data_IF_326147716823
#
_entry.id   IF_326147716823
#
_cell.length_a   1.000
_cell.length_b   1.000
_cell.length_c   1.000
_cell.angle_alpha   90.00
_cell.angle_beta   90.00
_cell.angle_gamma   90.00
#
_symmetry.space_group_name_H-M   'P 1'
#
loop_
_entity.id
_entity.type
_entity.pdbx_description
1 polymer ?
#
# COMPACT_ATOMS: atom_id res chain seq x y z
N UNK A 1 -16.40 -27.33 -14.27
CA UNK A 1 -15.28 -26.63 -14.59
C UNK A 1 -14.93 -25.50 -13.83
N UNK A 2 -13.75 -24.94 -13.18
CA UNK A 2 -13.38 -23.73 -12.71
C UNK A 2 -13.10 -22.97 -14.31
N UNK A 3 -14.03 -21.94 -14.18
CA UNK A 3 -13.82 -20.81 -14.97
C UNK A 3 -12.14 -20.21 -15.09
N UNK A 4 -11.85 -19.92 -16.17
CA UNK A 4 -10.39 -19.41 -16.62
C UNK A 4 -10.52 -17.17 -16.43
N UNK A 5 -9.91 -16.67 -15.52
CA UNK A 5 -10.02 -15.24 -15.85
C UNK A 5 -8.60 -14.55 -16.62
N UNK A 6 -8.44 -13.61 -17.37
CA UNK A 6 -7.25 -12.27 -17.67
C UNK A 6 -7.21 -11.50 -16.86
N UNK A 7 -6.80 -10.78 -16.61
CA UNK A 7 -6.98 -9.26 -15.66
C UNK A 7 -7.89 -8.54 -15.72
N UNK A 8 -8.16 -8.39 -17.00
CA UNK A 8 -9.66 -7.82 -17.84
C UNK A 8 -10.75 -8.10 -17.33
N UNK A 9 -10.75 -9.29 -17.50
CA UNK A 9 -11.85 -10.53 -17.37
C UNK A 9 -12.33 -10.65 -16.21
N UNK A 10 -11.35 -9.88 -15.29
CA UNK A 10 -12.18 -10.31 -13.83
C UNK A 10 -13.22 -8.88 -13.37
N UNK A 11 -12.96 -7.75 -14.00
CA UNK A 11 -13.80 -6.72 -13.84
C UNK A 11 -14.98 -6.85 -14.90
N UNK A 12 -15.12 -7.55 -15.85
CA UNK A 12 -16.02 -7.73 -17.20
C UNK A 12 -16.77 -8.80 -17.20
N UNK A 13 -16.43 -9.55 -16.92
CA UNK A 13 -16.94 -11.42 -16.78
C UNK A 13 -17.60 -11.36 -15.49
N UNK A 14 -18.56 -11.89 -14.72
CA UNK A 14 -19.12 -12.49 -13.56
C UNK A 14 -18.09 -13.47 -13.11
N UNK A 15 -18.09 -13.19 -11.74
CA UNK A 15 -17.50 -14.18 -10.79
C UNK A 15 -18.20 -15.52 -10.40
N UNK A 16 -18.19 -16.64 -10.66
CA UNK A 16 -18.69 -17.73 -9.97
C UNK A 16 -18.29 -18.36 -8.92
N UNK A 17 -18.77 -17.11 -7.61
CA UNK A 17 -18.53 -17.72 -5.92
C UNK A 17 -18.41 -18.71 -5.66
N UNK A 18 -19.75 -19.31 -5.97
CA UNK A 18 -20.92 -21.04 -5.87
C UNK A 18 -21.49 -20.90 -6.94
N UNK A 19 -22.31 -22.59 -6.45
CA UNK A 19 -23.26 -23.03 -7.60
C UNK A 19 -24.44 -22.12 -8.00
N UNK A 20 -24.56 -20.94 -7.53
CA UNK A 20 -26.18 -20.30 -7.24
C UNK A 20 -25.28 -18.76 -7.14
N UNK A 21 -24.34 -18.54 -7.68
CA UNK A 21 -23.96 -16.82 -6.56
C UNK A 21 -22.56 -16.74 -7.47
N UNK A 22 -23.29 -15.62 -8.89
CA UNK A 22 -22.26 -14.78 -9.76
C UNK A 22 -22.31 -13.88 -9.32
N UNK A 23 -21.53 -12.80 -9.11
CA UNK A 23 -21.55 -11.47 -9.13
C UNK A 23 -20.05 -10.69 -9.87
N UNK A 24 -20.58 -9.69 -10.36
CA UNK A 24 -19.61 -8.60 -11.12
C UNK A 24 -19.03 -7.79 -9.93
N UNK A 25 -17.12 -8.10 -10.40
CA UNK A 25 -16.58 -7.36 -9.39
C UNK A 25 -16.13 -6.31 -9.60
N UNK A 26 -15.99 -4.71 -9.39
CA UNK A 26 -15.90 -3.35 -9.79
C UNK A 26 -14.36 -2.62 -9.02
N UNK A 27 -13.56 -3.77 -8.18
CA UNK A 27 -12.39 -3.60 -7.81
C UNK A 27 -11.78 -4.61 -7.08
N UNK A 28 -10.37 -4.55 -7.53
CA UNK A 28 -9.86 -5.61 -6.49
C UNK A 28 -8.93 -4.73 -5.82
N UNK A 29 -8.92 -5.42 -4.35
CA UNK A 29 -8.33 -4.49 -3.60
C UNK A 29 -7.33 -5.29 -2.72
N UNK A 30 -5.62 -5.00 -2.73
CA UNK A 30 -4.84 -5.41 -1.65
C UNK A 30 -4.83 -4.77 -0.47
N UNK A 31 -5.47 -5.97 0.75
CA UNK A 31 -5.75 -4.80 1.32
C UNK A 31 -4.44 -4.03 2.66
N UNK A 32 -4.70 -3.03 3.31
CA UNK A 32 -3.19 -2.84 4.59
C UNK A 32 -2.67 -3.74 5.05
N UNK A 33 -3.56 -4.94 5.75
CA UNK A 33 -2.46 -6.14 6.53
C UNK A 33 -1.53 -6.98 5.17
N UNK A 34 -1.43 -7.08 4.14
CA UNK A 34 -0.66 -7.53 3.23
C UNK A 34 0.78 -6.66 3.08
N UNK A 35 1.79 -8.22 2.92
CA UNK A 35 3.18 -7.72 2.54
C UNK A 35 3.39 -6.78 1.34
N UNK A 36 4.25 -5.69 1.75
CA UNK A 36 4.64 -4.88 0.47
C UNK A 36 4.96 -6.06 -0.93
N UNK A 37 4.88 -5.06 -1.70
CA UNK A 37 5.29 -6.20 -3.21
C UNK A 37 6.84 -6.21 -2.97
N UNK A 38 7.20 -7.28 -3.23
CA UNK A 38 8.73 -7.46 -3.13
C UNK A 38 9.24 -8.55 -4.38
N UNK A 39 8.27 -8.73 -5.56
CA UNK A 39 8.88 -9.28 -6.35
C UNK A 39 9.83 -8.50 -7.33
N UNK A 40 9.92 -6.80 -7.26
CA UNK A 40 10.52 -6.21 -7.87
C UNK A 40 11.98 -5.76 -7.18
N UNK A 41 12.09 -6.25 -6.09
CA UNK A 41 13.09 -6.26 -4.79
C UNK A 41 14.44 -6.98 -5.48
N UNK A 42 15.47 -6.06 -5.10
CA UNK A 42 16.80 -6.79 -5.70
C UNK A 42 17.46 -7.43 -4.98
N UNK A 43 17.15 -8.23 -3.85
CA UNK A 43 17.97 -8.99 -3.22
C UNK A 43 17.96 -10.65 -4.34
N UNK A 44 18.87 -11.71 -3.64
CA UNK A 44 19.27 -12.91 -5.01
C UNK A 44 17.63 -13.85 -5.06
N UNK A 45 16.91 -13.89 -3.95
CA UNK A 45 15.81 -14.34 -4.26
C UNK A 45 14.69 -14.02 -5.22
N UNK A 46 14.32 -12.48 -4.59
CA UNK A 46 13.25 -12.13 -5.17
C UNK A 46 13.67 -12.03 -7.02
N UNK A 47 15.16 -11.75 -7.12
CA UNK A 47 15.69 -11.53 -8.27
C UNK A 47 15.63 -12.60 -9.07
N UNK A 48 15.99 -13.76 -8.84
CA UNK A 48 15.42 -15.35 -9.13
C UNK A 48 14.29 -15.44 -9.91
N UNK A 49 12.91 -14.99 -8.45
CA UNK A 49 11.82 -15.41 -8.98
C UNK A 49 11.36 -14.45 -9.90
N UNK A 50 11.95 -13.17 -10.20
CA UNK A 50 11.56 -12.16 -10.86
C UNK A 50 11.94 -12.55 -12.38
N UNK A 51 12.61 -12.61 -12.52
CA UNK A 51 13.75 -13.32 -14.08
C UNK A 51 13.28 -14.87 -14.32
N UNK A 52 12.97 -15.74 -13.75
CA UNK A 52 11.99 -16.81 -14.49
C UNK A 52 10.64 -16.18 -14.23
N UNK A 53 9.87 -15.92 -13.70
CA UNK A 53 8.55 -15.36 -14.16
C UNK A 53 8.31 -14.88 -15.31
N UNK A 54 9.46 -13.48 -15.31
CA UNK A 54 9.34 -12.60 -16.46
C UNK A 54 9.85 -13.93 -18.00
N UNK A 55 10.96 -14.74 -17.42
CA UNK A 55 10.94 -14.84 -19.05
C UNK A 55 10.33 -15.91 -19.52
N UNK A 56 9.45 -17.24 -18.59
CA UNK A 56 8.58 -17.97 -18.78
C UNK A 56 7.41 -17.48 -19.37
N UNK A 57 7.35 -16.05 -18.98
CA UNK A 57 5.98 -15.28 -19.59
C UNK A 57 6.40 -14.87 -21.19
N UNK A 58 7.06 -14.04 -20.81
CA UNK A 58 7.85 -13.69 -22.41
C UNK A 58 8.55 -14.91 -23.38
N UNK A 59 8.66 -15.90 -23.10
CA UNK A 59 8.42 -17.08 -23.86
C UNK A 59 7.66 -17.42 -24.38
N UNK A 60 6.31 -17.56 -23.55
CA UNK A 60 5.01 -17.80 -24.02
C UNK A 60 3.89 -17.16 -24.57
N UNK A 61 4.65 -15.65 -25.02
CA UNK A 61 4.06 -14.25 -25.51
C UNK A 61 4.54 -15.25 -27.36
N UNK A 62 5.75 -15.96 -27.28
CA UNK A 62 5.96 -16.37 -28.63
C UNK A 62 4.90 -17.94 -29.19
N UNK A 63 3.99 -17.90 -28.41
CA UNK A 63 3.10 -19.13 -28.66
C UNK A 63 2.08 -18.61 -28.62
N UNK A 64 0.78 -19.66 -28.64
CA UNK A 64 -0.41 -18.94 -28.53
C UNK A 64 -1.54 -20.12 -27.29
N UNK A 65 0.10 -20.24 -26.29
CA UNK A 65 -0.79 -21.35 -25.21
C UNK A 65 -1.09 -20.49 -24.11
N UNK A 66 -1.83 -21.25 -23.07
CA UNK A 66 -2.18 -20.28 -21.95
C UNK A 66 -1.11 -20.40 -21.04
N UNK A 67 -0.86 -19.02 -21.08
CA UNK A 67 0.21 -19.15 -19.28
C UNK A 67 -0.72 -19.36 -18.07
N UNK A 68 -0.95 -20.11 -17.65
CA UNK A 68 -1.60 -20.35 -16.07
C UNK A 68 -0.84 -19.66 -15.15
N UNK A 69 -1.24 -18.54 -14.29
CA UNK A 69 -0.89 -17.79 -13.40
C UNK A 69 -1.31 -18.31 -12.18
N UNK A 70 -2.32 -19.55 -12.22
CA UNK A 70 -2.49 -20.42 -10.64
C UNK A 70 -3.73 -19.66 -10.32
N UNK A 71 -4.03 -19.84 -8.76
CA UNK A 71 -5.14 -19.50 -8.33
C UNK A 71 -4.97 -17.99 -7.54
N UNK A 72 -6.16 -17.14 -7.52
CA UNK A 72 -6.31 -16.67 -7.46
C UNK A 72 -7.61 -16.19 -6.15
N UNK A 73 -6.86 -16.18 -4.84
CA UNK A 73 -7.83 -15.75 -3.33
C UNK A 73 -7.53 -14.70 -2.75
N UNK A 74 -9.25 -14.41 -2.45
CA UNK A 74 -9.50 -13.46 -2.25
C UNK A 74 -11.17 -13.60 -1.43
N UNK A 75 -11.70 -12.48 -0.70
CA UNK A 75 -12.94 -12.25 0.09
C UNK A 75 -13.68 -11.69 -1.02
N UNK A 76 -14.63 -11.59 -1.25
CA UNK A 76 -15.51 -11.10 -2.24
C UNK A 76 -16.81 -10.17 -1.31
N UNK A 77 -16.98 -8.65 -1.46
CA UNK A 77 -17.82 -8.51 -0.37
C UNK A 77 -18.94 -7.23 -0.97
N UNK A 78 -20.03 -6.76 -0.59
CA UNK A 78 -20.65 -5.69 -1.19
C UNK A 78 -20.02 -4.74 -0.34
N UNK A 79 -20.36 -3.29 -1.72
CA UNK A 79 -19.38 -2.47 -0.89
C UNK A 79 -20.06 -1.20 -2.20
N UNK A 80 -21.04 -0.17 -1.64
CA UNK A 80 -21.85 1.02 -2.41
C UNK A 80 -22.30 0.42 -3.74
N UNK A 81 -23.71 -0.39 -3.79
CA UNK A 81 -24.19 -1.60 -4.21
C UNK A 81 -23.21 -2.19 -5.21
N UNK A 82 -22.26 -2.05 -5.55
CA UNK A 82 -21.24 -3.12 -5.98
C UNK A 82 -20.89 -4.27 -5.14
N UNK A 83 -20.13 -5.27 -6.03
CA UNK A 83 -19.05 -6.24 -5.00
C UNK A 83 -17.76 -6.04 -5.36
N UNK A 84 -16.77 -5.74 -4.20
CA UNK A 84 -15.06 -5.69 -4.21
C UNK A 84 -14.73 -6.75 -3.77
N UNK A 85 -13.07 -7.07 -4.44
CA UNK A 85 -12.34 -8.46 -4.47
C UNK A 85 -11.54 -8.06 -3.46
N UNK A 86 -10.83 -8.46 -2.55
CA UNK A 86 -9.41 -8.34 -1.46
C UNK A 86 -9.40 -9.03 -1.18
N UNK A 87 -8.02 -9.25 -2.43
CA UNK A 87 -6.59 -10.46 -2.26
C UNK A 87 -6.42 -10.82 -1.12
N UNK A 88 -6.60 -11.85 -0.73
CA UNK A 88 -6.06 -13.09 0.37
C UNK A 88 -4.09 -13.58 -0.25
N UNK A 89 -4.23 -14.23 -1.48
CA UNK A 89 -3.63 -14.52 -2.16
C UNK A 89 -3.50 -14.61 -3.53
N UNK A 90 -2.05 -14.40 -3.89
CA UNK A 90 -1.67 -13.55 -5.58
C UNK A 90 -1.54 -12.23 -5.46
N UNK A 91 -1.45 -11.75 -4.45
CA UNK A 91 -1.21 -10.38 -4.43
C UNK A 91 0.24 -9.71 -5.28
N UNK A 92 1.05 -10.79 -5.28
CA UNK A 92 2.25 -10.57 -6.01
C UNK A 92 2.09 -10.60 -7.21
N UNK A 93 1.13 -11.44 -7.97
CA UNK A 93 1.33 -12.19 -9.15
C UNK A 93 0.46 -10.86 -9.96
N UNK A 94 -0.83 -10.66 -9.41
CA UNK A 94 -1.99 -9.44 -9.87
C UNK A 94 -0.97 -8.02 -9.76
N UNK A 95 -0.21 -7.64 -8.80
CA UNK A 95 0.57 -6.54 -9.37
C UNK A 95 1.80 -6.64 -10.04
N UNK A 96 2.16 -8.00 -10.43
CA UNK A 96 3.02 -7.94 -11.68
C UNK A 96 2.37 -8.06 -13.28
N UNK A 97 0.91 -8.09 -12.78
CA UNK A 97 0.23 -8.37 -14.08
C UNK A 97 -0.36 -6.78 -14.21
N UNK A 98 -0.94 -6.17 -12.64
CA UNK A 98 -0.68 -4.71 -13.67
C UNK A 98 0.16 -3.48 -14.25
N UNK A 99 1.36 -4.08 -13.33
CA UNK A 99 2.87 -3.09 -14.31
C UNK A 99 2.85 -4.13 -16.09
N UNK A 100 2.79 -5.22 -16.46
CA UNK A 100 3.06 -5.65 -17.59
C UNK A 100 1.70 -5.24 -18.41
N UNK A 101 0.57 -5.32 -17.91
CA UNK A 101 -0.54 -4.53 -18.63
C UNK A 101 -0.42 -3.27 -18.91
N UNK A 102 -0.44 -2.46 -17.83
CA UNK A 102 0.63 -0.89 -17.88
C UNK A 102 1.46 -0.63 -18.58
N UNK A 103 2.85 -1.68 -19.33
CA UNK A 103 3.81 -1.14 -19.77
C UNK A 103 3.30 -1.63 -21.25
N UNK A 104 2.71 -2.71 -21.39
CA UNK A 104 2.54 -3.22 -22.91
C UNK A 104 1.29 -2.28 -23.52
N UNK A 105 0.57 -2.05 -22.72
CA UNK A 105 -0.63 -0.85 -23.42
C UNK A 105 0.12 0.58 -23.39
N UNK A 106 1.17 0.79 -22.72
CA UNK A 106 2.01 2.07 -22.52
C UNK A 106 2.69 2.06 -24.22
N UNK A 107 3.49 0.95 -24.64
CA UNK A 107 4.60 0.81 -25.82
C UNK A 107 3.39 0.44 -26.66
N UNK A 108 2.57 -0.18 -27.15
CA UNK A 108 2.09 -0.82 -28.26
C UNK A 108 0.44 -0.31 -28.84
N UNK A 109 -0.29 0.63 -28.03
CA UNK A 109 -1.30 1.35 -28.04
C UNK A 109 -1.32 2.98 -27.96
N UNK A 110 -2.47 3.32 -28.74
CA UNK A 110 -2.45 4.87 -28.96
C UNK A 110 -3.50 5.33 -27.67
N UNK A 111 -3.77 5.89 -27.12
CA UNK A 111 -4.77 6.81 -26.44
C UNK A 111 -6.40 6.86 -26.76
N UNK A 112 -6.37 6.94 -27.97
CA UNK A 112 -7.79 6.75 -28.91
C UNK A 112 -8.28 5.16 -28.76
N UNK A 113 -7.31 4.35 -29.10
CA UNK A 113 -7.83 2.77 -29.07
C UNK A 113 -8.63 2.17 -27.88
N UNK A 114 -9.87 2.00 -28.63
CA UNK A 114 -10.49 1.64 -27.23
C UNK A 114 -9.98 0.06 -26.59
N UNK A 115 -9.22 -0.70 -26.71
CA UNK A 115 -8.45 -1.61 -26.28
C UNK A 115 -7.39 -1.10 -24.93
N UNK A 116 -6.65 0.10 -25.10
CA UNK A 116 -6.02 0.77 -24.08
C UNK A 116 -7.41 1.40 -23.51
N UNK A 117 -7.90 2.03 -23.48
CA UNK A 117 -9.35 2.78 -22.82
C UNK A 117 -10.14 1.52 -21.42
N UNK A 118 -9.88 0.46 -22.25
CA UNK A 118 -10.69 -0.98 -21.77
C UNK A 118 -9.34 -1.39 -20.54
N UNK A 119 -7.98 -1.51 -21.03
CA UNK A 119 -6.90 -1.59 -19.63
C UNK A 119 -6.67 -0.55 -19.13
N UNK A 120 -6.67 1.12 -19.09
CA UNK A 120 -7.03 1.79 -18.47
C UNK A 120 -7.86 1.99 -17.00
N UNK A 121 -8.66 1.35 -17.36
CA UNK A 121 -10.45 0.91 -16.90
C UNK A 121 -9.79 0.48 -15.94
N UNK A 122 -9.31 -1.06 -16.39
CA UNK A 122 -8.97 -2.14 -15.41
C UNK A 122 -8.18 -1.62 -14.38
N UNK A 123 -7.17 -1.08 -15.24
CA UNK A 123 -5.71 -0.79 -13.74
C UNK A 123 -6.08 0.59 -13.02
N UNK A 124 -7.04 1.37 -13.02
CA UNK A 124 -7.84 2.07 -12.43
C UNK A 124 -8.52 1.52 -10.99
N UNK A 125 -9.01 0.22 -11.74
CA UNK A 125 -10.04 -0.87 -10.59
C UNK A 125 -9.08 -1.34 -9.88
N UNK A 126 -7.54 -1.72 -9.88
CA UNK A 126 -6.69 -2.58 -9.50
C UNK A 126 -6.42 -1.35 -7.75
N UNK A 127 -6.87 -1.43 -6.87
CA UNK A 127 -6.22 -0.32 -5.97
C UNK A 127 -5.93 -1.33 -4.96
N UNK A 128 -4.34 -0.64 -4.71
CA UNK A 128 -2.96 -1.25 -3.64
C UNK A 128 -3.10 -0.45 -2.10
N UNK A 129 -4.08 -0.61 -1.30
CA UNK A 129 -4.05 -0.16 0.25
C UNK A 129 -3.13 -0.06 0.85
N UNK A 130 -1.83 -1.11 0.55
CA UNK A 130 -0.88 -0.95 1.67
C UNK A 130 0.19 -0.14 2.22
N UNK A 131 0.10 0.75 1.56
CA UNK A 131 0.28 2.09 2.01
C UNK A 131 -0.60 3.50 0.81
N UNK A 132 -0.53 4.28 1.26
CA UNK A 132 -1.21 5.37 0.81
C UNK A 132 -0.45 6.01 -0.33
N UNK A 133 0.58 5.87 -0.31
CA UNK A 133 2.01 6.23 -1.32
C UNK A 133 1.57 5.57 -2.37
N UNK A 134 1.75 3.89 -2.38
CA UNK A 134 1.77 3.12 -3.07
C UNK A 134 0.18 3.29 -4.06
N UNK A 135 -1.09 3.46 -3.03
CA UNK A 135 -2.51 3.66 -4.06
C UNK A 135 -1.79 5.18 -5.08
N UNK A 136 -1.91 6.08 -4.16
CA UNK A 136 -1.54 7.34 -4.93
C UNK A 136 -0.57 7.11 -6.74
N UNK A 137 0.67 6.06 -6.12
CA UNK A 137 0.69 5.95 -7.52
C UNK A 137 0.89 4.90 -8.50
N UNK A 138 0.09 4.19 -7.75
CA UNK A 138 -0.89 3.08 -8.74
C UNK A 138 -1.95 3.68 -9.75
N UNK A 139 -2.62 5.13 -8.74
CA UNK A 139 -3.43 5.22 -9.55
C UNK A 139 -2.99 6.75 -11.07
N UNK A 140 -2.04 7.31 -9.98
CA UNK A 140 -0.87 8.51 -11.37
C UNK A 140 -0.82 7.47 -12.32
N UNK A 141 0.29 6.40 -11.95
CA UNK A 141 0.70 5.50 -13.37
C UNK A 141 -0.26 4.81 -14.11
N UNK A 142 -1.55 4.47 -13.61
CA UNK A 142 -2.71 4.13 -14.86
C UNK A 142 -3.29 5.34 -15.33
N UNK A 143 -3.17 6.29 -15.09
CA UNK A 143 -3.58 7.36 -15.66
C UNK A 143 -2.31 8.13 -16.99
N UNK A 144 -1.37 8.02 -16.40
CA UNK A 144 -0.19 8.40 -17.45
C UNK A 144 0.69 7.42 -18.32
N UNK A 145 0.63 8.28 -19.84
CA UNK A 145 1.12 7.68 -20.42
C UNK A 145 2.68 8.28 -20.27
N UNK A 146 3.72 7.62 -20.96
CA UNK A 146 5.20 8.20 -20.69
C UNK A 146 5.76 7.91 -21.88
N UNK A 147 6.97 8.59 -22.39
CA UNK A 147 7.39 7.94 -23.94
C UNK A 147 8.82 7.97 -22.99
N UNK A 148 9.09 6.34 -23.59
CA UNK A 148 10.77 5.90 -23.52
C UNK A 148 11.46 6.15 -23.92
N UNK A 149 11.49 6.95 -25.06
CA UNK A 149 12.62 7.51 -25.87
C UNK A 149 14.14 6.62 -26.06
N UNK A 150 13.71 5.41 -25.73
CA UNK A 150 14.82 4.46 -24.90
C UNK A 150 15.73 4.73 -23.71
N UNK A 151 14.97 5.33 -23.05
CA UNK A 151 15.25 5.34 -21.19
C UNK A 151 14.57 4.04 -20.68
N UNK A 152 14.96 3.72 -19.75
CA UNK A 152 14.13 3.01 -18.65
C UNK A 152 12.88 3.36 -17.92
N UNK A 153 12.35 2.74 -17.42
CA UNK A 153 10.40 2.97 -17.41
C UNK A 153 11.01 3.94 -15.93
N UNK A 154 11.77 3.24 -14.82
CA UNK A 154 11.79 3.77 -13.78
C UNK A 154 12.44 5.34 -13.69
N UNK A 155 13.29 5.65 -14.91
CA UNK A 155 13.98 6.56 -15.11
C UNK A 155 13.29 7.68 -15.30
N UNK A 156 12.55 7.55 -16.45
CA UNK A 156 11.72 8.29 -17.06
C UNK A 156 10.38 8.96 -16.12
N UNK A 157 9.84 7.40 -15.55
CA UNK A 157 8.39 8.13 -14.21
C UNK A 157 9.07 8.82 -13.14
N UNK A 158 10.38 8.79 -12.74
CA UNK A 158 10.97 9.56 -11.86
C UNK A 158 11.11 10.83 -12.08
N UNK A 159 11.05 11.28 -13.33
CA UNK A 159 11.27 12.73 -13.94
C UNK A 159 10.08 13.33 -14.67
N UNK A 160 8.83 12.15 -13.81
CA UNK A 160 7.64 12.66 -14.30
C UNK A 160 6.87 13.98 -13.45
N UNK A 161 6.26 14.65 -13.77
CA UNK A 161 6.05 16.04 -12.86
C UNK A 161 5.20 15.36 -11.68
N UNK A 162 3.78 14.48 -11.67
CA UNK A 162 3.36 13.75 -10.94
C UNK A 162 4.37 12.68 -9.69
N UNK A 163 5.78 12.30 -10.28
CA UNK A 163 6.36 11.87 -9.73
C UNK A 163 6.42 12.13 -8.22
N UNK A 164 7.19 11.94 -6.76
CA UNK A 164 7.76 12.69 -5.36
C UNK A 164 8.97 11.77 -5.37
N UNK A 165 9.50 12.72 -4.85
CA UNK A 165 10.93 11.75 -4.33
C UNK A 165 10.41 11.32 -3.12
N UNK A 166 9.83 11.42 -2.35
CA UNK A 166 9.00 10.41 -0.90
C UNK A 166 8.64 9.10 -1.11
N UNK A 167 8.22 8.92 -2.83
CA UNK A 167 8.08 7.82 -3.05
C UNK A 167 9.18 6.14 -3.38
N UNK A 168 10.53 6.72 -3.58
CA UNK A 168 11.27 6.54 -3.75
C UNK A 168 12.14 5.87 -2.03
N UNK A 169 11.23 6.08 -0.99
CA UNK A 169 10.82 5.22 0.04
C UNK A 169 10.27 4.47 0.24
N UNK A 170 9.42 4.12 -0.24
CA UNK A 170 8.12 3.25 -0.52
C UNK A 170 8.97 2.07 -0.93
N UNK A 171 9.28 1.16 -0.22
CA UNK A 171 9.79 -0.58 -0.95
C UNK A 171 8.90 -0.92 -2.05
N UNK A 172 7.34 -0.80 -1.92
CA UNK A 172 6.42 -1.32 -2.92
C UNK A 172 7.11 -0.66 -4.00
N UNK A 173 6.83 1.00 -4.02
CA UNK A 173 7.13 1.67 -5.33
C UNK A 173 8.54 1.46 -5.87
N UNK A 174 9.19 1.23 -4.66
CA UNK A 174 10.77 1.11 -5.53
C UNK A 174 10.80 -0.50 -6.27
N UNK A 175 10.03 -1.35 -5.63
CA UNK A 175 10.04 -2.53 -6.45
C UNK A 175 9.32 -2.64 -7.83
N UNK A 176 8.19 -2.02 -7.77
CA UNK A 176 7.56 -1.94 -9.14
C UNK A 176 7.68 -1.24 -9.99
N UNK A 177 8.97 -0.22 -9.49
CA UNK A 177 9.81 0.65 -10.89
C UNK A 177 11.04 -0.16 -11.41
N UNK A 178 11.47 -1.55 -10.16
CA UNK A 178 12.70 -2.13 -10.93
C UNK A 178 11.94 -3.19 -11.90
N UNK A 179 10.54 -3.93 -11.28
CA UNK A 179 10.02 -4.49 -12.38
C UNK A 179 9.51 -4.15 -13.55
N UNK A 180 9.08 -2.68 -13.52
CA UNK A 180 9.06 -2.24 -14.60
C UNK A 180 10.39 -1.97 -15.75
N UNK A 181 11.25 -1.86 -15.45
CA UNK A 181 12.77 -1.85 -15.60
C UNK A 181 13.18 -3.36 -16.25
N UNK A 182 12.58 -3.98 -15.59
CA UNK A 182 13.00 -5.66 -15.56
C UNK A 182 11.85 -6.28 -17.37
N UNK A 183 10.87 -5.47 -17.21
CA UNK A 183 9.70 -5.79 -18.32
C UNK A 183 10.13 -5.24 -19.25
N UNK A 184 10.58 -3.96 -19.02
CA UNK A 184 11.23 -3.53 -20.12
C UNK A 184 12.33 -3.99 -20.71
N UNK A 185 13.38 -4.44 -20.26
CA UNK A 185 14.11 -5.31 -20.41
C UNK A 185 14.27 -6.56 -21.82
N UNK A 186 12.66 -6.85 -21.10
CA UNK A 186 12.68 -8.57 -22.04
C UNK A 186 11.85 -8.00 -23.40
N UNK A 187 10.97 -6.84 -23.39
CA UNK A 187 9.65 -6.29 -23.95
C UNK A 187 11.15 -6.07 -25.86
N UNK A 188 11.95 -4.81 -25.38
CA UNK A 188 12.91 -4.11 -26.65
C UNK A 188 13.77 -5.53 -27.25
N UNK A 189 13.97 -7.20 -26.61
CA UNK A 189 14.75 -7.92 -26.86
C UNK A 189 13.67 -9.13 -28.10
N UNK A 190 12.21 -8.81 -27.69
CA UNK A 190 10.97 -9.23 -28.46
C UNK A 190 10.94 -8.65 -29.76
N UNK A 191 11.37 -9.85 -31.02
CA UNK A 191 11.44 -9.55 -32.36
C UNK A 191 9.28 -9.18 -32.93
N UNK A 192 9.11 -9.77 -32.29
CA UNK A 192 7.25 -9.37 -32.47
C UNK A 192 6.89 -8.03 -31.08
N UNK A 193 6.45 -7.30 -31.64
CA UNK A 193 5.86 -6.13 -30.77
C UNK A 193 4.59 -6.14 -30.79
N UNK A 194 3.42 -7.28 -31.36
CA UNK A 194 2.12 -7.19 -30.91
C UNK A 194 1.70 -8.02 -29.52
N UNK A 195 2.34 -7.96 -28.32
CA UNK A 195 2.32 -8.08 -27.74
C UNK A 195 1.00 -8.32 -26.66
N UNK A 196 -0.22 -7.15 -27.34
CA UNK A 196 -0.92 -6.23 -26.46
C UNK A 196 -2.17 -7.98 -26.78
N UNK A 197 -2.06 -8.21 -27.36
CA UNK A 197 -2.97 -9.43 -27.74
C UNK A 197 -2.91 -10.37 -27.24
N UNK A 198 -1.41 -11.29 -27.08
CA UNK A 198 -0.97 -12.07 -25.85
C UNK A 198 -1.14 -12.06 -24.33
N UNK A 199 -1.59 -11.10 -24.09
CA UNK A 199 -2.32 -10.68 -22.64
C UNK A 199 -3.31 -11.55 -22.37
N UNK A 200 -4.13 -11.77 -23.28
CA UNK A 200 -5.43 -13.05 -22.96
C UNK A 200 -5.26 -14.12 -23.08
N UNK A 201 -3.66 -14.68 -23.16
CA UNK A 201 -3.16 -16.25 -23.11
C UNK A 201 -2.65 -16.03 -21.52
N UNK A 202 -2.35 -15.27 -20.81
CA UNK A 202 -1.82 -14.96 -19.21
C UNK A 202 -3.65 -15.06 -18.51
N UNK A 203 -3.57 -16.35 -18.10
CA UNK A 203 -4.96 -16.50 -16.95
C UNK A 203 -4.65 -17.22 -15.68
N UNK A 204 -5.84 -16.98 -14.90
CA UNK A 204 -5.98 -17.63 -13.74
C UNK A 204 -7.21 -17.82 -13.37
N UNK A 205 -6.84 -18.72 -12.29
CA UNK A 205 -8.63 -18.93 -11.26
C UNK A 205 -8.99 -18.04 -10.46
N UNK A 206 -10.18 -17.59 -10.23
CA UNK A 206 -10.10 -16.75 -9.16
C UNK A 206 -11.28 -17.81 -7.71
N UNK A 207 -10.89 -17.99 -6.93
CA UNK A 207 -11.14 -18.70 -5.85
C UNK A 207 -12.32 -17.54 -4.53
N UNK A 208 -13.35 -17.29 -4.40
CA UNK A 208 -13.61 -16.46 -3.15
C UNK A 208 -13.58 -17.64 -1.85
N UNK A 209 -13.55 -17.21 -1.23
CA UNK A 209 -13.42 -17.74 0.29
C UNK A 209 -14.17 -17.32 1.65
N UNK A 210 -14.86 -16.38 1.13
CA UNK A 210 -15.58 -15.05 2.05
C UNK A 210 -17.49 -16.25 2.63
N UNK A 211 -17.20 -17.33 1.47
CA UNK A 211 -18.28 -18.40 2.08
C UNK A 211 -18.27 -19.66 3.12
N UNK A 212 -17.00 -19.93 3.72
CA UNK A 212 -16.22 -20.44 4.38
C UNK A 212 -16.30 -19.98 5.93
N UNK A 213 -17.12 -18.96 6.50
CA UNK A 213 -16.53 -18.24 7.94
C UNK A 213 -15.38 -18.54 8.31
N UNK A 214 -14.37 -18.06 7.61
CA UNK A 214 -12.89 -17.95 7.69
C UNK A 214 -12.61 -16.96 8.43
N UNK A 215 -11.92 -17.36 9.89
CA UNK A 215 -12.30 -16.40 10.75
C UNK A 215 -10.79 -15.50 10.26
N UNK A 216 -11.06 -13.93 11.03
CA UNK A 216 -9.59 -13.32 10.37
C UNK A 216 -7.92 -13.84 11.34
N UNK A 217 -8.44 -14.87 12.30
CA UNK A 217 -6.92 -15.68 12.50
C UNK A 217 -6.86 -16.56 11.65
N UNK A 218 -7.34 -17.23 10.55
CA UNK A 218 -7.05 -17.67 9.47
C UNK A 218 -6.74 -17.41 8.36
N UNK A 219 -6.74 -16.13 8.29
CA UNK A 219 -6.44 -15.46 7.80
C UNK A 219 -4.91 -14.85 8.17
N UNK A 220 -4.82 -14.57 9.07
CA UNK A 220 -3.73 -13.90 9.77
C UNK A 220 -2.74 -14.69 9.44
N UNK A 221 -2.83 -16.39 9.84
CA UNK A 221 -2.25 -17.32 9.88
C UNK A 221 -1.83 -17.95 8.59
N UNK A 222 -2.80 -17.67 7.23
CA UNK A 222 -2.62 -17.76 6.01
C UNK A 222 -1.29 -16.98 5.23
N UNK A 223 -1.45 -15.80 5.39
CA UNK A 223 -0.46 -14.75 5.62
C UNK A 223 0.83 -14.49 6.21
N UNK A 224 0.88 -15.22 7.95
CA UNK A 224 2.51 -15.26 8.07
C UNK A 224 3.49 -16.05 7.57
N UNK A 225 3.26 -16.50 6.57
CA UNK A 225 4.52 -17.01 6.13
C UNK A 225 5.18 -15.87 5.10
N UNK A 226 4.44 -14.53 5.22
CA UNK A 226 5.27 -13.69 4.74
C UNK A 226 6.28 -12.49 5.78
N UNK A 227 6.87 -11.93 5.24
CA UNK A 227 7.54 -11.08 6.45
C UNK A 227 6.14 -10.00 7.22
N UNK A 228 6.23 -10.02 8.74
CA UNK A 228 5.38 -9.65 9.57
C UNK A 228 5.37 -8.06 9.19
N UNK A 229 4.47 -7.46 9.44
CA UNK A 229 4.64 -6.04 9.11
C UNK A 229 5.15 -5.40 10.37
N UNK A 230 6.08 -4.27 10.68
CA UNK A 230 6.65 -4.07 11.62
C UNK A 230 5.61 -3.06 12.52
N UNK A 231 5.87 -3.13 14.15
CA UNK A 231 4.83 -2.87 14.73
C UNK A 231 4.33 -1.30 14.33
N UNK A 232 5.05 -0.66 14.04
CA UNK A 232 4.89 0.56 13.25
C UNK A 232 3.72 0.85 12.03
N UNK A 233 4.01 -0.45 11.33
CA UNK A 233 3.03 -0.58 9.84
C UNK A 233 1.65 -1.00 10.26
N UNK A 234 1.46 -1.78 11.53
CA UNK A 234 0.21 -2.53 12.35
C UNK A 234 -0.53 -0.94 12.82
N UNK A 235 0.62 -0.35 13.44
CA UNK A 235 -0.08 0.74 14.07
C UNK A 235 -0.86 1.75 13.31
N UNK A 236 0.10 2.10 12.24
CA UNK A 236 -0.37 2.97 11.37
C UNK A 236 -1.92 2.44 10.38
N UNK A 237 -1.57 1.06 9.85
CA UNK A 237 -3.09 0.69 9.66
C UNK A 237 -4.30 0.94 10.72
N UNK A 238 -3.72 0.47 11.83
CA UNK A 238 -4.89 0.78 13.35
C UNK A 238 -5.32 2.03 12.92
N UNK A 239 -4.60 3.10 13.02
CA UNK A 239 -5.06 4.54 13.23
C UNK A 239 -5.62 5.21 12.24
N UNK A 240 -4.97 4.51 11.05
CA UNK A 240 -5.95 5.28 9.31
C UNK A 240 -6.98 4.33 9.63
N UNK A 241 -7.60 3.53 9.64
CA UNK A 241 -8.98 2.66 9.61
C UNK A 241 -9.50 3.24 10.59
N UNK A 242 -9.14 3.56 11.90
CA UNK A 242 -10.18 4.46 12.76
C UNK A 242 -10.54 5.91 12.57
N UNK A 243 -9.33 6.30 11.91
CA UNK A 243 -10.33 8.01 11.42
C UNK A 243 -10.68 7.74 10.54
N UNK A 244 -10.50 6.99 9.24
CA UNK A 244 -11.68 6.53 8.43
C UNK A 244 -13.31 6.06 8.80
N UNK A 245 -12.64 5.33 9.95
CA UNK A 245 -14.20 4.51 10.29
C UNK A 245 -15.52 5.51 11.83
N UNK A 246 -14.39 6.70 11.76
CA UNK A 246 -15.58 7.27 13.17
C UNK A 246 -15.67 8.41 12.39
N UNK A 247 -17.12 8.79 13.22
CA UNK A 247 -18.18 9.55 12.58
C UNK A 247 -17.97 11.33 13.11
N UNK A 248 -16.70 11.62 13.02
CA UNK A 248 -16.36 13.32 13.44
C UNK A 248 -16.01 13.61 12.47
N UNK A 249 -16.89 14.97 12.18
CA UNK A 249 -17.18 15.80 10.62
C UNK A 249 -15.46 16.88 10.10
N UNK A 250 -14.42 16.74 11.16
CA UNK A 250 -13.50 16.99 10.61
C UNK A 250 -12.51 16.03 9.95
N UNK A 251 -12.80 14.35 10.06
CA UNK A 251 -11.95 13.69 9.44
C UNK A 251 -12.71 13.30 7.87
N UNK A 252 -13.88 14.16 7.95
CA UNK A 252 -14.85 13.99 6.67
C UNK A 252 -14.71 14.96 5.49
N UNK A 253 -13.78 15.98 6.45
CA UNK A 253 -13.38 17.46 5.76
C UNK A 253 -12.68 17.71 4.13
N UNK A 254 -13.15 17.72 3.16
CA UNK A 254 -12.38 17.94 1.61
C UNK A 254 -10.83 19.22 1.88
N UNK A 255 -9.58 18.05 1.94
CA UNK A 255 -8.29 18.94 2.09
C UNK A 255 -7.59 18.56 0.32
N UNK A 256 -7.21 19.32 0.17
CA UNK A 256 -5.62 19.25 -0.63
C UNK A 256 -5.17 18.14 0.10
N UNK A 257 -4.96 17.27 -1.61
CA UNK A 257 -3.80 16.18 -1.04
C UNK A 257 -2.39 16.58 -1.38
N UNK A 258 -1.94 16.03 0.09
CA UNK A 258 -0.32 16.12 0.09
C UNK A 258 0.22 15.67 -1.27
N UNK A 259 0.54 16.33 -2.07
CA UNK A 259 1.00 16.19 -3.10
C UNK A 259 1.47 17.29 -4.38
N UNK A 260 2.73 17.41 -4.90
CA UNK A 260 2.89 18.43 -5.29
C UNK A 260 2.66 18.32 -6.87
N UNK A 261 1.89 19.77 -6.87
CA UNK A 261 1.07 20.10 -8.15
C UNK A 261 -0.44 19.89 -8.19
N UNK A 262 -0.75 19.16 -7.49
CA UNK A 262 -2.12 18.31 -7.41
C UNK A 262 -3.10 19.59 -6.61
N UNK A 263 -3.90 19.73 -7.61
CA UNK A 263 -4.95 20.51 -7.36
C UNK A 263 -6.25 19.27 -6.54
N UNK A 264 -6.35 17.71 -6.54
CA UNK A 264 -7.17 17.18 -6.07
C UNK A 264 -7.54 17.21 -4.47
N UNK A 265 -8.79 17.63 -4.25
CA UNK A 265 -9.52 17.93 -3.11
C UNK A 265 -9.61 16.03 -2.56
N UNK A 266 -8.93 15.53 -1.45
CA UNK A 266 -9.47 14.30 -0.83
C UNK A 266 -9.91 14.46 0.69
N UNK A 267 -10.55 13.47 1.23
CA UNK A 267 -11.20 13.45 3.05
C UNK A 267 -9.81 13.66 3.48
N UNK A 268 -10.20 14.29 4.87
CA UNK A 268 -8.55 14.71 5.41
C UNK A 268 -7.79 13.10 6.18
N UNK A 269 -9.07 12.07 6.37
CA UNK A 269 -8.41 10.42 6.51
C UNK A 269 -7.29 9.96 5.43
N UNK A 270 -7.43 9.96 4.41
CA UNK A 270 -6.63 9.85 3.25
C UNK A 270 -5.24 10.92 3.12
N UNK A 271 -5.60 11.90 3.42
CA UNK A 271 -4.19 12.71 3.20
C UNK A 271 -3.79 12.90 4.64
N UNK A 272 -3.88 12.80 5.84
CA UNK A 272 -3.41 12.31 7.02
C UNK A 272 -2.59 10.92 6.24
N UNK A 273 -3.36 9.60 5.85
CA UNK A 273 -1.86 8.12 5.97
C UNK A 273 -1.26 8.55 4.70
N UNK A 274 -1.52 9.41 3.72
CA UNK A 274 -0.13 10.36 2.58
C UNK A 274 0.56 10.85 3.06
N UNK A 275 0.34 11.79 3.93
CA UNK A 275 1.52 12.43 4.89
C UNK A 275 2.22 11.73 5.74
N UNK A 276 1.43 10.10 6.23
CA UNK A 276 2.42 9.50 7.24
C UNK A 276 3.66 8.63 6.58
N UNK A 277 3.33 8.70 5.07
CA UNK A 277 3.68 7.57 4.55
C UNK A 277 5.08 8.62 3.54
N UNK A 278 4.53 9.38 3.23
CA UNK A 278 5.43 10.12 2.02
C UNK A 278 6.07 11.42 2.87
N UNK A 279 5.36 12.83 3.56
CA UNK A 279 5.94 13.66 4.33
C UNK A 279 6.30 13.57 5.44
N UNK A 280 5.96 13.00 6.46
CA UNK A 280 6.87 12.74 7.73
C UNK A 280 7.79 11.67 7.67
N UNK A 281 7.54 10.87 6.93
CA UNK A 281 8.63 10.12 7.23
C UNK A 281 10.64 10.74 7.37
N UNK A 282 10.19 11.98 6.99
CA UNK A 282 11.12 12.75 6.58
C UNK A 282 11.78 13.12 7.61
N UNK A 283 11.02 13.30 8.64
CA UNK A 283 10.92 14.10 10.02
C UNK A 283 11.86 12.64 10.77
N UNK A 284 11.65 11.40 10.41
CA UNK A 284 12.87 10.32 11.32
C UNK A 284 13.51 9.68 10.21
N UNK A 285 13.35 10.43 8.87
CA UNK A 285 15.01 9.15 8.41
C UNK A 285 16.03 10.28 8.32
N UNK A 286 16.80 9.30 8.60
CA UNK A 286 18.37 9.80 9.32
C UNK A 286 19.18 8.85 7.86
N UNK A 287 20.11 9.26 7.59
CA UNK A 287 21.17 8.55 6.72
C UNK A 287 21.81 7.57 8.13
N UNK A 288 21.94 6.56 7.84
CA UNK A 288 22.25 5.19 8.53
C UNK A 288 21.97 5.16 9.77
N UNK A 289 20.60 5.26 9.97
CA UNK A 289 19.36 4.66 10.79
C UNK A 289 19.00 3.39 9.82
N UNK A 290 19.47 2.30 10.74
CA UNK A 290 18.75 1.02 9.91
C UNK A 290 16.92 0.93 10.03
N UNK A 291 16.31 1.36 11.35
CA UNK A 291 15.63 1.24 12.32
C UNK A 291 14.64 2.99 12.41
N UNK A 292 14.49 3.43 10.98
CA UNK A 292 13.36 4.36 11.38
C UNK A 292 11.75 4.21 12.00
N UNK A 293 11.27 3.35 11.45
CA UNK A 293 9.67 2.49 12.30
C UNK A 293 9.86 2.52 13.77
N UNK A 294 11.13 2.20 14.19
CA UNK A 294 11.01 2.49 15.83
C UNK A 294 10.81 4.01 16.54
N UNK A 295 12.11 4.22 15.25
CA UNK A 295 11.81 6.53 16.16
C UNK A 295 10.51 6.66 15.48
N UNK A 296 9.87 6.09 14.63
CA UNK A 296 8.73 6.94 14.43
C UNK A 296 7.73 6.76 15.32
N UNK A 297 7.66 5.01 15.65
CA UNK A 297 6.63 4.42 16.68
C UNK A 297 6.80 5.03 18.12
N UNK A 298 8.49 5.37 18.46
CA UNK A 298 8.59 5.98 19.65
C UNK A 298 7.85 7.04 19.98
N UNK A 299 7.87 8.17 18.95
CA UNK A 299 7.12 9.28 18.64
C UNK A 299 5.69 9.27 19.01
N UNK A 300 5.02 8.36 18.65
CA UNK A 300 3.45 8.35 18.34
C UNK A 300 3.41 7.64 20.02
N UNK A 301 3.96 6.88 20.36
CA UNK A 301 3.60 6.62 21.78
C UNK A 301 4.09 7.37 22.55
N UNK A 302 4.64 7.87 22.64
CA UNK A 302 5.01 9.45 23.54
C UNK A 302 3.92 10.48 23.49
N UNK A 303 3.62 11.00 21.93
CA UNK A 303 2.41 11.87 22.14
C UNK A 303 1.44 11.54 22.49
N UNK A 304 0.68 10.08 21.92
CA UNK A 304 -0.24 9.84 22.87
C UNK A 304 -0.36 9.33 24.18
N UNK A 305 0.72 8.78 25.21
CA UNK A 305 0.94 9.24 26.43
C UNK A 305 0.77 10.31 27.09
N UNK A 306 1.67 11.47 26.14
CA UNK A 306 0.99 12.88 26.82
C UNK A 306 -0.35 13.34 26.84
N UNK A 307 -1.01 12.89 25.87
CA UNK A 307 -2.26 13.27 25.60
C UNK A 307 -3.05 12.44 26.61
N UNK A 308 -2.88 11.39 27.30
CA UNK A 308 -3.76 10.20 28.37
C UNK A 308 -3.18 10.87 29.28
N UNK A 309 -1.85 11.43 29.38
CA UNK A 309 -1.75 12.00 31.35
C UNK A 309 -2.19 13.12 31.37
N UNK A 310 -2.93 14.18 29.79
CA UNK A 310 -3.33 15.49 30.29
C UNK A 310 -5.38 15.22 30.28
N UNK A 311 -5.23 14.00 30.11
CA UNK A 311 -7.04 13.41 29.54
C UNK A 311 -7.49 12.96 30.97
N UNK A 312 -6.53 12.66 31.84
CA UNK A 312 -6.74 11.29 33.23
C UNK A 312 -6.24 12.03 34.65
N UNK A 313 -7.71 12.59 34.86
CA UNK A 313 -7.37 13.58 35.89
C UNK A 313 -6.75 13.44 37.32
N UNK A 314 -6.59 11.41 37.20
CA UNK A 314 -6.07 11.14 38.49
C UNK A 314 -4.56 11.35 38.48
N UNK A 315 -3.72 11.16 37.38
CA UNK A 315 -2.19 11.38 36.97
C UNK A 315 -2.13 12.45 37.61
N UNK A 316 -1.42 13.19 38.46
CA UNK A 316 -1.02 13.69 38.96
C UNK A 316 0.74 13.98 39.40
N UNK A 317 1.35 12.92 39.81
CA UNK A 317 2.71 13.20 39.86
C UNK A 317 3.32 11.64 39.25
N UNK A 318 4.64 11.36 39.48
CA UNK A 318 5.12 10.49 39.01
C UNK A 318 5.14 8.69 39.67
N UNK A 319 4.39 8.80 40.63
CA UNK A 319 3.85 7.84 41.30
C UNK A 319 2.99 7.75 40.28
N UNK A 320 2.05 8.40 40.17
CA UNK A 320 0.39 7.94 39.58
C UNK A 320 1.12 7.26 38.24
N UNK A 321 2.11 7.94 37.21
CA UNK A 321 2.48 7.26 36.07
C UNK A 321 3.10 5.89 36.53
N UNK A 322 3.90 5.44 37.15
CA UNK A 322 4.45 4.36 37.51
C UNK A 322 3.71 3.33 38.19
N UNK A 323 2.14 3.97 38.50
CA UNK A 323 0.99 2.93 38.78
C UNK A 323 -0.47 2.74 37.95
N UNK A 324 -0.36 3.50 36.77
CA UNK A 324 -1.33 3.20 36.21
C UNK A 324 -0.52 2.16 35.03
N UNK A 325 -1.98 1.58 35.03
CA UNK A 325 -1.23 0.09 34.09
C UNK A 325 -0.97 0.17 32.27
N UNK A 326 -1.59 1.26 32.14
CA UNK A 326 -1.17 1.75 30.15
C UNK A 326 0.18 2.45 30.61
N UNK A 327 0.73 3.70 31.37
CA UNK A 327 1.77 4.58 31.41
C UNK A 327 2.99 3.68 31.83
N UNK A 328 3.05 2.46 32.73
CA UNK A 328 3.77 1.45 33.17
C UNK A 328 4.67 0.85 32.20
N UNK A 329 3.99 0.99 30.93
CA UNK A 329 4.10 -0.49 30.11
C UNK A 329 5.18 0.01 29.18
N UNK A 330 5.75 1.79 28.89
CA UNK A 330 6.41 2.57 28.52
C UNK A 330 7.49 2.97 29.47
N UNK A 331 7.25 3.80 30.90
CA UNK A 331 8.01 3.69 32.14
C UNK A 331 8.43 2.72 32.76
N UNK A 332 8.78 1.19 32.48
CA UNK A 332 9.02 0.46 33.21
C UNK A 332 10.78 0.24 32.87
N UNK A 333 11.58 0.28 34.23
CA UNK A 333 12.71 0.22 34.20
C UNK A 333 13.73 -0.18 33.40
N UNK A 334 14.50 0.66 32.84
CA UNK A 334 15.94 -0.16 31.67
C UNK A 334 16.26 -1.09 31.92
N UNK A 335 15.96 -1.60 33.01
CA UNK A 335 16.94 -3.16 33.40
C UNK A 335 15.82 -4.29 33.49
N UNK A 336 14.42 -3.51 33.07
CA UNK A 336 13.66 -5.20 32.70
C UNK A 336 12.88 -4.93 31.31
N UNK A 337 13.84 -4.16 30.43
CA UNK A 337 13.39 -4.09 29.11
C UNK A 337 13.59 -5.18 28.45
N UNK A 338 12.78 -5.97 28.32
CA UNK A 338 12.85 -7.19 27.00
C UNK A 338 12.46 -6.77 25.85
N UNK A 339 12.98 -6.68 24.78
CA UNK A 339 12.92 -6.19 23.08
C UNK A 339 11.11 -6.08 22.93
N UNK A 340 10.70 -7.22 23.22
CA UNK A 340 9.33 -7.03 23.18
C UNK A 340 8.52 -5.65 23.50
N UNK A 341 8.22 -5.20 24.77
CA UNK A 341 7.90 -3.92 25.15
C UNK A 341 7.99 -2.75 24.73
N UNK A 342 8.78 -2.05 24.17
CA UNK A 342 9.19 -1.15 23.82
C UNK A 342 7.83 0.08 23.18
N UNK A 343 6.79 -0.27 22.85
CA UNK A 343 5.77 0.53 22.51
C UNK A 343 4.75 0.22 22.64
N UNK A 344 3.74 1.01 22.78
CA UNK A 344 2.20 0.75 23.36
C UNK A 344 1.43 0.78 21.79
N UNK A 345 0.88 -0.26 21.68
CA UNK A 345 0.16 -0.59 20.32
C UNK A 345 -1.12 0.22 20.22
N UNK A 346 -1.57 0.61 19.14
CA UNK A 346 -3.03 1.56 19.02
C UNK A 346 -4.20 1.18 19.82
N UNK A 347 -4.27 -0.03 20.26
CA UNK A 347 -5.28 -0.72 21.08
C UNK A 347 -5.21 0.17 22.94
N UNK A 348 -4.37 0.65 23.16
CA UNK A 348 -4.01 0.77 24.51
C UNK A 348 -4.27 2.61 23.95
N UNK A 349 -4.37 3.15 23.31
CA UNK A 349 -4.71 4.60 22.70
C UNK A 349 -6.51 4.83 22.13
N UNK A 350 -6.48 3.84 21.99
CA UNK A 350 -8.11 3.75 21.08
C UNK A 350 -9.23 4.45 22.30
N UNK A 351 -9.35 4.12 23.24
CA UNK A 351 -10.43 4.85 24.35
C UNK A 351 -10.09 5.97 24.10
N UNK A 352 -8.96 6.72 24.17
CA UNK A 352 -8.56 8.14 24.44
C UNK A 352 -8.62 9.23 22.95
N UNK A 353 -8.48 8.56 22.24
CA UNK A 353 -9.13 8.71 20.70
C UNK A 353 -10.78 8.49 20.51
N UNK A 354 -11.25 7.57 21.40
CA UNK A 354 -12.47 7.74 20.85
C UNK A 354 -13.01 8.96 21.68
N UNK A 355 -12.66 9.13 23.17
CA UNK A 355 -13.21 10.50 23.45
C UNK A 355 -12.57 11.62 23.13
N UNK A 356 -11.47 12.08 22.72
CA UNK A 356 -10.43 13.21 21.98
C UNK A 356 -10.48 12.72 20.40
N UNK A 357 -10.96 12.76 19.51
CA UNK A 357 -10.35 12.21 18.31
C UNK A 357 -9.71 13.82 17.43
N UNK A 358 -10.30 15.02 17.97
CA UNK A 358 -9.67 15.98 17.73
C UNK A 358 -7.78 16.05 18.06
N UNK A 359 -7.21 15.12 18.90
CA UNK A 359 -5.96 14.68 19.15
C UNK A 359 -5.37 14.23 18.15
N UNK A 360 -5.87 13.45 16.97
CA UNK A 360 -5.28 13.35 15.55
C UNK A 360 -5.03 14.76 14.72
N UNK A 361 -5.86 15.79 14.82
CA UNK A 361 -5.81 16.83 14.13
C UNK A 361 -4.70 17.77 14.74
N UNK A 362 -4.28 17.57 16.13
CA UNK A 362 -3.33 17.95 17.07
C UNK A 362 -1.33 17.11 16.20
N UNK A 363 -2.16 15.91 16.24
CA UNK A 363 -0.90 15.29 15.54
C UNK A 363 -0.56 15.92 14.46
N UNK A 364 -1.44 15.66 13.24
CA UNK A 364 -1.44 16.03 12.07
C UNK A 364 -0.42 17.67 12.16
N UNK A 365 -1.03 18.87 13.26
CA UNK A 365 -0.14 20.13 13.09
C UNK A 365 1.41 19.95 13.58
N UNK A 366 1.30 19.01 14.57
CA UNK A 366 2.76 19.13 15.24
C UNK A 366 3.51 18.49 14.48
N UNK A 367 3.07 17.53 13.41
CA UNK A 367 4.36 16.97 12.70
C UNK A 367 4.26 17.22 11.38
N UNK A 368 3.50 17.98 10.57
CA UNK A 368 3.69 19.76 9.83
C UNK A 368 4.43 20.65 10.29
N UNK A 369 4.47 20.87 11.65
CA UNK A 369 5.17 21.93 12.40
C UNK A 369 6.99 21.21 11.86
N UNK A 370 6.16 20.21 12.83
CA UNK A 370 8.55 19.69 12.75
C UNK A 370 8.92 19.42 11.42
N UNK A 371 8.19 18.69 10.56
CA UNK A 371 8.04 18.92 8.93
C UNK A 371 8.90 19.93 8.56
N UNK A 372 8.05 21.85 8.65
CA UNK A 372 8.25 22.79 7.94
C UNK A 372 10.15 23.25 8.44
N UNK A 373 10.24 22.92 9.98
CA UNK A 373 11.47 23.39 11.06
C UNK A 373 12.76 22.87 10.10
N UNK A 374 12.28 21.58 10.15
CA UNK A 374 13.68 20.64 9.65
C UNK A 374 14.16 20.53 8.57
N UNK A 375 13.34 20.86 7.75
CA UNK A 375 13.32 21.60 6.30
C UNK A 375 13.90 22.78 6.16
N UNK A 376 13.65 23.99 6.94
CA UNK A 376 14.22 25.30 6.59
C UNK A 376 15.61 25.44 7.45
N UNK A 377 15.84 24.72 8.57
CA UNK A 377 17.00 25.02 9.21
C UNK A 377 18.00 23.66 9.33
N UNK A 378 18.36 23.12 8.31
CA UNK A 378 19.41 22.02 8.42
C UNK A 378 20.27 22.03 9.49
N UNK A 379 20.77 22.54 10.47
CA UNK A 379 21.80 22.65 11.40
C UNK A 379 21.58 22.79 12.60
N UNK A 380 20.15 23.00 13.47
CA UNK A 380 20.40 23.42 14.56
C UNK A 380 18.92 23.11 15.54
N UNK A 381 17.97 22.73 15.60
CA UNK A 381 17.49 22.66 16.58
C UNK A 381 16.21 21.28 16.92
N UNK A 382 16.56 20.19 17.26
CA UNK A 382 16.02 19.57 17.26
C UNK A 382 17.05 17.79 18.35
N UNK A 383 18.22 18.85 18.79
CA UNK A 383 19.34 17.57 19.55
C UNK A 383 19.47 18.79 20.45
N UNK A 384 18.75 19.84 21.42
CA UNK A 384 18.77 20.29 22.78
C UNK A 384 17.93 20.04 23.31
#
# INVERSE_FOLDING_TARGET
MNERYTFIDIYRKELDLNKDMKVKVSQIIIPKIQRPYAQGRLDGVCTYIRNTLLNEMFENFKTDEIFDFNFIYGIVRPSNDEYVMELLDGQQRMTTLFLVYWYIANCELTEDEEENKVIRDALHRFVYETRSTSTVFCHKLASYRIDLSGQTPSKVIRQAKWYFKSFDRDSTITAMLTMLDAIHERYINQDNKALYTKLANIQFYVKSLGFFNLSEELYIKMNARGLQLSPFENFKADLTNYIGGIDYPPFKEQVPLYCKDSEEQVEFHFNFSVKLDAKWIDIFWRKGFENFDASYMSFFSRFFACKYIISTKDIVNDRDIRQDSTLRKIYTDAESRTEANEYLGFQEFKSILTNHPEYVLTLDKVLDTFYQYDFKDSKKVIYE
#
